data_IF_374875902643
#
_entry.id   IF_374875902643
#
_cell.length_a   1.000
_cell.length_b   1.000
_cell.length_c   1.000
_cell.angle_alpha   90.00
_cell.angle_beta   90.00
_cell.angle_gamma   90.00
#
_symmetry.space_group_name_H-M   'P 1'
#
loop_
_entity.id
_entity.type
_entity.pdbx_description
1 polymer ?
#
# COMPACT_ATOMS: atom_id res chain seq x y z
N UNK A 1 -7.99 70.83 -18.74
CA UNK A 1 -7.13 69.78 -18.59
C UNK A 1 -7.00 68.66 -17.15
N UNK A 2 -7.78 67.91 -17.21
CA UNK A 2 -7.52 66.77 -15.83
C UNK A 2 -7.04 65.50 -16.10
N UNK A 3 -5.40 65.87 -15.03
CA UNK A 3 -4.69 64.94 -14.91
C UNK A 3 -5.14 63.54 -14.15
N UNK A 4 -5.78 62.47 -14.56
CA UNK A 4 -5.51 61.41 -13.85
C UNK A 4 -4.63 60.85 -13.21
N UNK A 5 -4.20 60.66 -12.03
CA UNK A 5 -3.18 60.44 -11.49
C UNK A 5 -3.52 58.61 -11.17
N UNK A 6 -2.75 57.78 -12.16
CA UNK A 6 -2.83 56.17 -12.02
C UNK A 6 -2.17 56.19 -10.92
N UNK A 7 -3.05 55.95 -9.82
CA UNK A 7 -3.30 55.08 -8.06
C UNK A 7 -2.63 53.96 -8.21
N UNK A 8 -0.97 53.68 -8.92
CA UNK A 8 -0.24 52.75 -8.51
C UNK A 8 -0.63 51.74 -6.98
N UNK A 9 -1.54 50.49 -7.19
CA UNK A 9 -1.91 49.80 -5.76
C UNK A 9 0.26 49.73 -5.59
N UNK A 10 0.23 49.82 -4.50
CA UNK A 10 1.08 49.03 -3.94
C UNK A 10 1.25 47.82 -3.98
N UNK A 11 2.25 46.44 -5.42
CA UNK A 11 2.17 45.76 -5.01
C UNK A 11 2.44 44.81 -3.97
N UNK A 12 1.85 44.15 -3.03
CA UNK A 12 2.29 43.97 -1.73
C UNK A 12 3.29 42.83 -1.69
N UNK A 13 4.30 43.78 -1.22
CA UNK A 13 5.33 42.82 -1.27
C UNK A 13 5.92 42.44 -0.08
N UNK A 14 5.02 40.72 0.17
CA UNK A 14 5.43 40.40 1.02
C UNK A 14 5.82 39.21 0.30
N UNK A 15 7.01 38.81 -0.08
CA UNK A 15 7.39 37.99 0.16
C UNK A 15 7.64 36.98 1.07
N UNK A 16 7.65 35.45 1.01
CA UNK A 16 7.83 34.82 2.25
C UNK A 16 8.99 35.07 2.93
N UNK A 17 9.15 35.30 4.22
CA UNK A 17 10.23 35.18 4.91
C UNK A 17 11.01 34.11 5.36
N UNK A 18 12.24 33.86 5.14
CA UNK A 18 13.00 32.45 5.49
C UNK A 18 12.29 31.48 6.79
N UNK A 19 12.12 32.09 7.45
CA UNK A 19 11.11 31.69 8.58
C UNK A 19 9.67 30.79 7.93
N UNK A 20 8.87 31.29 7.30
CA UNK A 20 7.73 30.94 6.06
C UNK A 20 7.89 29.84 5.63
N UNK A 21 9.40 30.27 4.60
CA UNK A 21 9.53 29.43 3.79
C UNK A 21 10.19 27.66 4.78
N UNK A 22 11.01 27.87 5.22
CA UNK A 22 11.18 26.50 6.31
C UNK A 22 9.95 25.98 7.11
N UNK A 23 9.13 26.80 7.38
CA UNK A 23 7.99 25.85 7.59
C UNK A 23 6.94 25.53 6.79
N UNK A 24 7.39 25.56 5.46
CA UNK A 24 6.55 25.41 3.80
C UNK A 24 7.53 23.86 4.18
N UNK A 25 8.82 24.49 3.77
CA UNK A 25 9.46 23.18 3.77
C UNK A 25 9.16 21.58 4.45
N UNK A 26 9.09 22.21 5.66
CA UNK A 26 8.76 21.13 6.95
C UNK A 26 7.46 20.64 6.88
N UNK A 27 6.61 21.07 6.48
CA UNK A 27 5.65 20.68 6.57
C UNK A 27 5.18 19.73 4.86
N UNK A 28 5.65 20.27 3.52
CA UNK A 28 6.10 19.42 2.66
C UNK A 28 7.01 18.16 2.54
N UNK A 29 7.87 18.14 3.96
CA UNK A 29 8.84 16.94 4.41
C UNK A 29 8.02 15.83 5.08
N UNK A 30 7.23 16.31 5.98
CA UNK A 30 6.19 15.66 6.79
C UNK A 30 5.38 14.50 6.15
N UNK A 31 4.49 15.80 5.04
CA UNK A 31 3.64 14.77 4.14
C UNK A 31 4.12 14.07 3.25
N UNK A 32 5.47 14.04 2.75
CA UNK A 32 6.06 13.12 2.17
C UNK A 32 6.34 12.00 2.29
N UNK A 33 6.89 11.94 3.75
CA UNK A 33 7.20 11.05 4.95
C UNK A 33 6.17 9.89 5.11
N UNK A 34 5.14 10.31 5.17
CA UNK A 34 3.72 9.46 5.59
C UNK A 34 3.26 8.72 4.56
N UNK A 35 3.24 9.10 3.58
CA UNK A 35 2.67 8.16 2.58
C UNK A 35 3.49 7.64 1.64
N UNK A 36 4.79 7.24 1.49
CA UNK A 36 5.09 5.88 0.89
C UNK A 36 5.22 4.52 2.32
N UNK A 37 5.52 4.95 3.25
CA UNK A 37 5.11 3.62 3.84
C UNK A 37 3.92 2.89 4.14
N UNK A 38 2.80 3.39 4.23
CA UNK A 38 1.50 2.61 5.31
C UNK A 38 1.07 1.82 3.63
N UNK A 39 1.34 1.86 2.58
CA UNK A 39 0.62 1.35 1.60
C UNK A 39 0.99 0.06 1.40
N UNK A 40 2.29 -0.63 1.87
CA UNK A 40 3.38 -1.69 1.54
C UNK A 40 2.75 -2.86 3.10
N UNK A 41 2.82 -1.87 4.08
CA UNK A 41 2.46 -2.23 5.25
C UNK A 41 1.12 -3.21 5.14
N UNK A 42 -0.11 -2.00 4.38
CA UNK A 42 -1.27 -2.43 4.30
C UNK A 42 -1.35 -3.90 3.35
N UNK A 43 -0.86 -3.47 2.37
CA UNK A 43 -0.50 -4.71 1.51
C UNK A 43 -0.34 -6.04 1.99
N UNK A 44 0.69 -6.05 2.49
CA UNK A 44 1.62 -7.26 3.42
C UNK A 44 0.11 -7.84 3.88
N UNK A 45 -0.84 -7.13 5.06
CA UNK A 45 -1.50 -7.64 6.29
C UNK A 45 -2.73 -7.97 5.15
N UNK A 46 -3.29 -7.29 4.62
CA UNK A 46 -4.49 -7.69 3.44
C UNK A 46 -4.17 -9.19 3.13
N UNK A 47 -3.29 -9.02 1.97
CA UNK A 47 -2.75 -10.17 1.34
C UNK A 47 -2.94 -11.74 2.56
N UNK A 48 -2.32 -10.91 3.30
CA UNK A 48 -2.72 -12.34 4.79
C UNK A 48 -3.67 -12.77 5.16
N UNK A 49 -4.30 -12.01 5.37
CA UNK A 49 -5.58 -11.80 6.32
C UNK A 49 -6.82 -12.48 4.65
N UNK A 50 -6.31 -12.19 3.23
CA UNK A 50 -6.94 -12.56 1.85
C UNK A 50 -7.06 -14.30 2.47
N UNK A 51 -5.64 -15.00 2.10
CA UNK A 51 -5.64 -16.09 2.10
C UNK A 51 -6.15 -16.65 3.08
N UNK A 52 -5.07 -16.32 4.82
CA UNK A 52 -6.66 -16.92 5.50
C UNK A 52 -8.44 -17.17 5.68
N UNK A 53 -8.40 -15.89 5.03
CA UNK A 53 -10.75 -16.24 4.60
C UNK A 53 -10.52 -16.89 3.77
N UNK A 54 -9.46 -17.32 2.66
CA UNK A 54 -9.79 -18.28 1.25
C UNK A 54 -9.63 -19.42 1.66
N UNK A 55 -8.70 -19.76 2.43
CA UNK A 55 -8.30 -21.08 3.19
C UNK A 55 -9.52 -21.22 4.12
N UNK A 56 -9.95 -20.55 4.98
CA UNK A 56 -11.63 -20.53 5.86
C UNK A 56 -12.80 -21.23 5.21
N UNK A 57 -12.78 -20.35 4.16
CA UNK A 57 -14.10 -20.19 2.95
C UNK A 57 -13.92 -21.63 2.52
N UNK A 58 -12.97 -22.07 2.13
CA UNK A 58 -12.83 -23.84 1.38
C UNK A 58 -13.24 -24.89 2.12
N UNK A 59 -12.53 -24.18 3.45
CA UNK A 59 -13.11 -25.81 4.68
C UNK A 59 -14.43 -25.01 5.15
N UNK A 60 -14.89 -24.18 5.08
CA UNK A 60 -16.35 -24.26 5.94
C UNK A 60 -17.25 -24.89 4.38
N UNK A 61 -17.05 -24.15 3.01
CA UNK A 61 -18.18 -24.81 1.82
C UNK A 61 -17.75 -26.14 1.74
N UNK A 62 -16.36 -26.61 2.07
CA UNK A 62 -15.88 -27.54 1.69
C UNK A 62 -15.79 -27.91 -0.12
N UNK A 63 -15.34 -26.57 -0.41
CA UNK A 63 -15.23 -26.57 -1.85
C UNK A 63 -13.56 -25.44 -2.28
N UNK A 64 -13.33 -26.26 -3.48
CA UNK A 64 -11.99 -25.49 -3.74
C UNK A 64 -12.17 -23.91 -4.31
N UNK A 65 -11.15 -23.29 -3.47
CA UNK A 65 -10.89 -21.45 -3.30
C UNK A 65 -9.66 -21.07 -3.77
N UNK A 66 -9.83 -20.03 -4.48
CA UNK A 66 -8.45 -19.39 -5.01
C UNK A 66 -8.92 -18.16 -4.53
N UNK A 67 -7.43 -17.99 -4.08
CA UNK A 67 -6.94 -16.42 -3.22
C UNK A 67 -6.27 -15.50 -4.83
N UNK A 68 -7.18 -14.56 -5.46
CA UNK A 68 -6.02 -13.85 -6.61
C UNK A 68 -5.51 -12.60 -5.90
N UNK A 69 -3.97 -12.88 -6.39
CA UNK A 69 -2.70 -11.72 -6.13
C UNK A 69 -3.15 -10.70 -6.30
N UNK A 70 -2.71 -10.04 -5.67
CA UNK A 70 -2.69 -8.21 -6.04
C UNK A 70 -1.47 -7.95 -7.01
N UNK A 71 -1.32 -7.25 -8.39
CA UNK A 71 -0.47 -7.34 -9.35
C UNK A 71 0.67 -7.21 -8.77
N UNK A 72 1.13 -6.28 -7.90
CA UNK A 72 2.06 -5.54 -6.84
C UNK A 72 2.97 -6.63 -6.34
N UNK A 73 2.41 -7.70 -6.13
CA UNK A 73 3.20 -9.02 -5.27
C UNK A 73 3.57 -9.70 -6.78
N UNK A 74 5.13 -9.86 -6.49
CA UNK A 74 5.87 -10.74 -7.47
C UNK A 74 5.83 -12.08 -7.12
N UNK A 75 5.04 -13.31 -8.10
CA UNK A 75 4.72 -14.42 -7.80
C UNK A 75 4.18 -15.29 -9.15
N UNK A 76 4.24 -16.67 -9.08
CA UNK A 76 4.11 -17.20 -10.01
C UNK A 76 2.53 -17.66 -10.43
N UNK A 77 1.89 -17.57 -9.65
CA UNK A 77 0.78 -18.02 -9.66
C UNK A 77 -0.25 -17.65 -8.04
N UNK A 78 -1.88 -17.28 -8.63
CA UNK A 78 -2.74 -17.29 -7.66
C UNK A 78 -2.53 -18.72 -6.80
N UNK A 79 -3.24 -18.13 -5.23
CA UNK A 79 -2.98 -19.15 -4.16
C UNK A 79 -4.19 -20.01 -4.64
N UNK A 80 -4.03 -21.37 -4.33
CA UNK A 80 -5.55 -22.45 -4.66
C UNK A 80 -5.74 -23.17 -3.49
N UNK A 81 -6.75 -22.94 -3.06
CA UNK A 81 -7.07 -24.31 -1.78
C UNK A 81 -8.03 -25.25 -2.15
N UNK A 82 -7.77 -26.22 -1.81
CA UNK A 82 -8.57 -27.62 -2.20
C UNK A 82 -9.83 -27.63 -1.10
N UNK A 83 -10.81 -27.99 -0.93
CA UNK A 83 -12.04 -29.03 -0.11
C UNK A 83 -11.42 -28.78 1.00
N UNK A 84 -10.11 -28.96 1.70
CA UNK A 84 -9.91 -29.18 2.90
C UNK A 84 -9.27 -28.25 3.42
N UNK A 85 -9.23 -27.33 2.67
CA UNK A 85 -8.08 -25.84 3.44
C UNK A 85 -6.78 -25.90 3.02
N UNK A 86 -6.21 -26.88 2.24
CA UNK A 86 -5.41 -27.61 1.76
C UNK A 86 -4.27 -27.03 0.69
N UNK A 87 -3.42 -26.36 0.40
CA UNK A 87 -2.46 -25.92 -0.58
C UNK A 87 -1.56 -27.33 -1.29
N UNK A 88 -1.95 -27.25 -2.67
CA UNK A 88 -1.38 -28.48 -3.06
C UNK A 88 0.46 -27.59 -3.77
N UNK A 89 0.39 -26.76 -3.45
CA UNK A 89 1.59 -26.21 -4.05
C UNK A 89 2.19 -25.01 -3.55
N UNK A 90 4.01 -25.36 -2.71
CA UNK A 90 4.12 -24.13 -2.55
C UNK A 90 4.72 -22.69 -2.88
N UNK A 91 4.65 -22.09 -2.50
CA UNK A 91 4.79 -20.67 -3.27
C UNK A 91 5.50 -19.52 -1.97
N UNK A 92 6.04 -18.45 -2.56
CA UNK A 92 6.97 -17.63 -1.85
C UNK A 92 6.40 -16.27 -2.40
N UNK A 93 5.73 -15.79 -1.77
CA UNK A 93 5.14 -13.99 -2.34
C UNK A 93 6.34 -12.96 -1.95
N UNK A 94 6.75 -12.18 -2.49
CA UNK A 94 7.79 -11.41 -2.31
C UNK A 94 7.07 -10.17 -2.73
N UNK A 95 7.17 -9.17 -1.98
CA UNK A 95 6.81 -7.54 -1.60
C UNK A 95 8.03 -6.91 -1.91
N UNK A 96 7.66 -5.57 -2.77
CA UNK A 96 8.22 -4.36 -2.85
C UNK A 96 9.53 -4.42 -1.90
N UNK A 97 8.67 -4.16 -0.47
CA UNK A 97 9.59 -3.95 0.53
C UNK A 97 10.72 -4.58 0.95
N UNK A 98 10.86 -5.84 0.22
CA UNK A 98 11.74 -7.05 0.59
C UNK A 98 11.40 -8.23 1.92
N UNK A 99 9.30 -7.37 2.20
CA UNK A 99 9.30 -8.92 3.30
C UNK A 99 8.75 -9.90 2.20
N UNK A 100 8.02 -11.13 2.51
CA UNK A 100 8.32 -12.38 2.53
C UNK A 100 6.93 -12.97 2.92
N UNK A 101 6.17 -13.93 2.40
CA UNK A 101 5.12 -14.40 2.53
C UNK A 101 5.83 -16.15 2.27
N UNK A 102 5.75 -16.79 3.26
CA UNK A 102 6.30 -18.60 2.61
C UNK A 102 4.23 -18.90 2.96
N UNK A 103 4.08 -20.25 1.74
CA UNK A 103 2.87 -20.38 2.05
C UNK A 103 3.17 -22.56 1.85
N UNK A 104 3.51 -22.88 2.75
CA UNK A 104 3.55 -24.61 2.85
C UNK A 104 3.02 -25.00 2.10
N UNK A 105 3.31 -26.34 1.42
CA UNK A 105 2.44 -27.27 0.70
C UNK A 105 1.41 -28.04 2.04
N UNK A 106 0.46 -28.85 1.80
CA UNK A 106 -0.65 -29.18 2.76
C UNK A 106 -1.34 -27.95 3.43
N UNK A 107 -1.37 -27.84 4.75
CA UNK A 107 -1.92 -26.86 5.94
C UNK A 107 -2.04 -25.63 5.39
N UNK A 108 -0.90 -25.37 4.36
CA UNK A 108 -0.79 -23.97 3.66
C UNK A 108 -0.02 -22.99 5.05
N UNK A 109 0.12 -23.44 6.00
CA UNK A 109 0.90 -22.54 6.96
C UNK A 109 1.78 -21.00 6.22
N UNK A 110 1.14 -20.12 7.05
CA UNK A 110 2.21 -18.80 6.56
C UNK A 110 3.09 -18.51 7.32
N UNK A 111 4.93 -18.53 6.77
CA UNK A 111 5.53 -18.41 7.41
C UNK A 111 6.24 -16.76 7.15
N UNK A 112 6.33 -16.12 8.08
CA UNK A 112 7.05 -14.61 7.52
C UNK A 112 8.71 -14.60 7.46
#
# INVERSE_FOLDING_TARGET
MKSWSTMDKPRSGKGFTLIEMMLVLLLLSVLGSGVAKPVQSFLYQETQNGIIHAQTTALFLREPTRFRLDPRIECFNDVSFNAKGNVNTAQTLVFDNGREIVIGIGPGRIHE
#
